data_IF_715142226323
#
_entry.id   IF_715142226323
#
_cell.length_a   1.000
_cell.length_b   1.000
_cell.length_c   1.000
_cell.angle_alpha   90.00
_cell.angle_beta   90.00
_cell.angle_gamma   90.00
#
_symmetry.space_group_name_H-M   'P 1'
#
loop_
_entity.id
_entity.type
_entity.pdbx_description
1 polymer ?
#
# COMPACT_ATOMS: atom_id res chain seq x y z
N UNK A 1 -12.90 15.74 20.52
CA UNK A 1 -12.06 15.97 19.21
C UNK A 1 -12.48 14.18 18.76
N UNK A 2 -12.67 13.72 17.98
CA UNK A 2 -12.79 12.28 18.03
C UNK A 2 -11.10 12.27 17.34
N UNK A 3 -10.76 11.07 17.81
CA UNK A 3 -9.33 10.55 16.97
C UNK A 3 -9.54 9.89 15.83
N UNK A 4 -9.27 10.82 14.39
CA UNK A 4 -9.25 11.06 13.48
C UNK A 4 -8.63 9.20 13.34
N UNK A 5 -9.30 8.37 12.75
CA UNK A 5 -8.51 6.59 12.74
C UNK A 5 -7.76 7.24 11.78
N UNK A 6 -5.89 7.24 12.12
CA UNK A 6 -5.18 7.89 11.27
C UNK A 6 -4.27 6.30 10.29
N UNK A 7 -5.39 6.04 9.54
CA UNK A 7 -5.10 4.78 8.43
C UNK A 7 -3.90 5.08 8.09
N UNK A 8 -3.37 4.07 7.06
CA UNK A 8 -2.08 4.08 6.84
C UNK A 8 -2.81 3.19 5.21
N UNK A 9 -1.88 4.03 3.87
CA UNK A 9 -2.39 3.36 2.52
C UNK A 9 -1.72 3.21 1.89
N UNK A 10 -1.64 1.73 0.82
CA UNK A 10 -0.75 1.63 0.14
C UNK A 10 -1.23 1.44 -1.40
N UNK A 11 -0.63 2.32 -2.14
CA UNK A 11 -0.74 2.38 -3.66
C UNK A 11 -0.71 0.43 -4.61
N UNK A 12 -1.45 0.10 -4.98
CA UNK A 12 -1.05 -1.22 -6.11
C UNK A 12 -1.59 -1.01 -7.51
N UNK A 13 -0.87 -1.75 -7.82
CA UNK A 13 -1.35 -1.68 -9.04
C UNK A 13 -2.58 -2.70 -9.62
N UNK A 14 -2.80 -3.15 -10.39
CA UNK A 14 -4.47 -3.86 -10.63
C UNK A 14 -3.81 -5.66 -10.67
N UNK A 15 -2.25 -5.90 -11.18
CA UNK A 15 -1.86 -6.49 -10.76
C UNK A 15 -1.92 -8.11 -9.30
N UNK A 16 -1.18 -6.47 -8.64
CA UNK A 16 -0.53 -6.64 -7.26
C UNK A 16 -1.95 -6.74 -6.62
N UNK A 17 -3.21 -6.05 -6.37
CA UNK A 17 -4.18 -6.40 -6.24
C UNK A 17 -4.99 -7.71 -6.47
N UNK A 18 -5.12 -7.94 -7.61
CA UNK A 18 -5.83 -9.26 -7.97
C UNK A 18 -5.05 -10.46 -7.51
N UNK A 19 -3.49 -10.68 -7.44
CA UNK A 19 -2.73 -11.28 -6.37
C UNK A 19 -3.33 -11.57 -4.91
N UNK A 20 -3.08 -10.20 -4.36
CA UNK A 20 -3.54 -10.24 -3.07
C UNK A 20 -5.15 -10.68 -2.65
N UNK A 21 -6.11 -10.28 -4.00
CA UNK A 21 -7.47 -10.66 -3.61
C UNK A 21 -7.47 -12.38 -3.62
N UNK A 22 -6.28 -13.15 -4.51
CA UNK A 22 -6.62 -14.65 -4.77
C UNK A 22 -6.18 -14.99 -3.42
N UNK A 23 -4.83 -14.88 -2.87
CA UNK A 23 -4.02 -15.42 -1.83
C UNK A 23 -4.52 -15.24 -1.22
N UNK A 24 -5.38 -13.85 -0.36
CA UNK A 24 -5.15 -13.64 1.01
C UNK A 24 -3.94 -12.95 1.41
N UNK A 25 -3.11 -13.08 0.52
CA UNK A 25 -1.88 -12.25 1.21
C UNK A 25 -1.05 -11.91 -0.21
N UNK A 26 0.18 -10.97 0.12
CA UNK A 26 1.05 -10.61 -1.13
C UNK A 26 2.34 -10.31 -0.34
N UNK A 27 3.46 -10.17 -1.23
CA UNK A 27 4.95 -10.05 -0.33
C UNK A 27 4.70 -8.57 -1.19
N UNK A 28 3.72 -7.58 -1.71
CA UNK A 28 3.82 -6.60 -2.37
C UNK A 28 4.64 -6.63 -3.66
N UNK A 29 5.64 -5.29 -4.24
CA UNK A 29 5.89 -4.74 -5.25
C UNK A 29 7.33 -5.25 -5.10
N UNK A 30 8.13 -5.56 -5.95
CA UNK A 30 9.43 -6.27 -6.25
C UNK A 30 10.54 -5.17 -5.10
N UNK A 31 10.07 -3.82 -4.59
CA UNK A 31 10.89 -3.10 -3.47
C UNK A 31 10.15 -3.60 -2.33
N UNK A 32 9.07 -3.97 -2.64
CA UNK A 32 8.82 -4.77 -0.92
C UNK A 32 9.46 -5.81 -0.61
N UNK A 33 9.43 -6.88 -1.79
CA UNK A 33 10.24 -7.72 -1.64
C UNK A 33 11.97 -7.44 -1.25
N UNK A 34 12.47 -6.91 -1.71
CA UNK A 34 14.31 -7.15 -1.99
C UNK A 34 14.51 -5.99 -0.71
N UNK A 35 13.74 -4.68 -0.07
CA UNK A 35 13.84 -4.01 1.22
C UNK A 35 13.14 -4.94 2.69
N UNK A 36 12.45 -5.85 2.16
CA UNK A 36 11.91 -6.91 3.24
C UNK A 36 11.16 -5.99 3.90
N UNK A 37 10.73 -4.96 3.54
CA UNK A 37 9.67 -3.88 4.16
C UNK A 37 8.52 -3.82 2.98
N UNK A 38 7.18 -3.76 3.69
CA UNK A 38 5.99 -3.69 2.68
C UNK A 38 6.23 -2.04 3.19
N UNK A 39 5.71 -1.21 2.24
CA UNK A 39 5.56 0.25 1.48
C UNK A 39 4.16 0.89 2.30
N UNK A 40 4.58 1.42 2.97
CA UNK A 40 2.71 1.81 3.39
C UNK A 40 2.98 3.96 3.38
N UNK A 41 2.05 4.65 3.00
CA UNK A 41 2.08 6.07 3.38
C UNK A 41 0.90 6.10 3.98
N UNK A 42 0.81 7.38 5.05
CA UNK A 42 0.02 8.38 5.35
C UNK A 42 -0.73 8.94 4.39
N UNK A 43 -1.98 9.53 4.64
CA UNK A 43 -3.07 9.96 3.73
C UNK A 43 -1.94 11.20 3.12
N UNK A 44 -1.14 12.32 3.67
CA UNK A 44 -0.76 13.39 3.19
C UNK A 44 0.51 12.88 2.59
N UNK A 45 0.99 11.56 2.08
CA UNK A 45 2.29 11.34 1.45
C UNK A 45 1.60 10.82 0.18
N UNK A 46 0.39 9.92 0.19
CA UNK A 46 -0.32 9.31 -1.00
C UNK A 46 -0.05 10.02 -2.18
N UNK A 47 -0.71 11.69 -2.09
CA UNK A 47 -0.32 12.16 -3.67
C UNK A 47 0.81 12.53 -4.40
N UNK A 48 2.08 12.21 -2.94
CA UNK A 48 3.90 12.61 -3.23
C UNK A 48 4.42 10.96 -3.94
N UNK A 49 3.90 9.87 -3.24
CA UNK A 49 4.46 8.64 -4.07
C UNK A 49 4.01 8.05 -5.01
N UNK A 50 2.66 8.40 -5.38
CA UNK A 50 1.79 8.60 -6.69
C UNK A 50 2.76 9.15 -7.66
N UNK A 51 3.29 10.35 -7.38
CA UNK A 51 3.94 10.98 -8.52
C UNK A 51 5.66 10.82 -8.74
N UNK A 52 5.97 10.32 -7.55
CA UNK A 52 7.45 9.86 -7.30
C UNK A 52 7.41 8.00 -8.44
N UNK A 53 6.27 7.62 -8.08
CA UNK A 53 6.57 5.55 -8.80
C UNK A 53 5.70 5.27 -9.12
N UNK A 54 4.83 6.13 -9.70
CA UNK A 54 3.73 5.26 -10.72
C UNK A 54 3.46 6.29 -11.57
N UNK A 55 3.98 7.42 -12.37
CA UNK A 55 3.77 8.13 -12.78
C UNK A 55 3.41 7.60 -14.43
N UNK A 56 4.45 6.22 -15.13
CA UNK A 56 4.28 5.60 -16.01
C UNK A 56 4.05 4.37 -15.57
N UNK A 57 3.49 4.19 -15.04
CA UNK A 57 2.33 2.59 -14.77
C UNK A 57 1.14 3.04 -16.15
N UNK A 58 0.74 1.95 -16.61
CA UNK A 58 0.03 1.75 -17.85
C UNK A 58 -1.58 1.21 -17.40
N UNK A 59 -1.60 0.18 -16.25
CA UNK A 59 -2.38 -0.81 -15.45
C UNK A 59 -3.11 0.42 -14.46
N UNK A 60 -4.31 -0.02 -13.52
CA UNK A 60 -5.51 0.59 -12.91
C UNK A 60 -4.15 0.85 -11.84
N UNK A 61 -4.78 1.58 -11.53
CA UNK A 61 -3.99 2.04 -9.69
C UNK A 61 -5.21 1.86 -8.80
N UNK A 62 -4.91 0.88 -7.39
CA UNK A 62 -6.11 0.76 -6.56
C UNK A 62 -5.31 1.67 -4.99
N UNK A 63 -6.21 1.99 -4.48
CA UNK A 63 -5.62 3.08 -3.07
C UNK A 63 -6.36 1.76 -2.17
N UNK A 64 -5.48 1.40 -1.65
CA UNK A 64 -6.06 0.54 -0.30
C UNK A 64 -5.60 1.19 1.06
N UNK A 65 -6.57 1.35 1.54
CA UNK A 65 -6.94 1.77 3.13
C UNK A 65 -6.56 0.78 3.94
N UNK A 66 -5.48 1.16 5.05
CA UNK A 66 -5.72 -0.03 6.05
C UNK A 66 -5.63 0.33 7.47
N UNK A 67 -6.17 -0.21 8.01
CA UNK A 67 -6.51 -0.07 9.65
C UNK A 67 -4.83 -0.50 10.03
N UNK A 68 -4.14 0.28 10.87
CA UNK A 68 -2.83 -0.23 11.41
C UNK A 68 -3.31 -0.98 12.84
N UNK A 69 -3.89 -1.35 13.60
CA UNK A 69 -4.55 -1.72 14.83
C UNK A 69 -5.12 -3.39 14.22
N UNK A 70 -5.27 -3.09 13.24
CA UNK A 70 -5.66 -4.71 12.72
C UNK A 70 -4.36 -5.15 11.92
N UNK A 71 -3.48 -5.08 11.71
CA UNK A 71 -2.18 -5.54 11.43
C UNK A 71 -0.77 -5.62 12.60
N UNK A 72 -0.91 -6.79 12.69
CA UNK A 72 0.52 -7.05 13.50
C UNK A 72 2.16 -7.02 12.97
N UNK A 73 2.20 -5.93 13.39
CA UNK A 73 3.77 -5.61 13.27
C UNK A 73 4.94 -6.20 14.13
N UNK A 74 4.97 -7.55 13.43
CA UNK A 74 6.34 -7.50 14.19
C UNK A 74 7.54 -6.91 14.16
N UNK A 75 8.44 -6.45 14.81
CA UNK A 75 9.05 -5.64 14.52
C UNK A 75 10.38 -6.27 14.53
#
# INVERSE_FOLDING_TARGET
MAEEEEFIYRISTEQEWEEFQKNGSSYGAEIDKSTCYYHLSKLDQVQLTLKNFFVDVKEDLYLLQVDPKKVDFYL
#
